data_IF_740766528531
#
_entry.id   IF_740766528531
#
_cell.length_a   1.000
_cell.length_b   1.000
_cell.length_c   1.000
_cell.angle_alpha   90.00
_cell.angle_beta   90.00
_cell.angle_gamma   90.00
#
_symmetry.space_group_name_H-M   'P 1'
#
loop_
_entity.id
_entity.type
_entity.pdbx_description
1 polymer ?
#
# COMPACT_ATOMS: atom_id res chain seq x y z
N UNK A 1 44.99 24.19 26.39
CA UNK A 1 44.19 24.30 25.33
C UNK A 1 43.71 22.76 25.00
N UNK A 2 42.84 21.92 25.16
CA UNK A 2 42.39 20.55 25.28
C UNK A 2 42.52 20.35 23.88
N UNK A 3 42.86 18.87 23.46
CA UNK A 3 43.32 18.58 21.77
C UNK A 3 42.07 17.89 21.33
N UNK A 4 42.25 18.86 20.32
CA UNK A 4 41.46 19.35 19.20
C UNK A 4 41.03 17.08 18.68
N UNK A 5 39.99 17.11 19.10
CA UNK A 5 39.46 15.53 18.70
C UNK A 5 39.74 15.06 17.05
N UNK A 6 40.15 13.89 16.66
CA UNK A 6 40.26 14.43 14.98
C UNK A 6 38.54 13.77 14.48
N UNK A 7 38.08 14.67 13.42
CA UNK A 7 37.08 15.16 13.00
C UNK A 7 36.63 13.13 12.25
N UNK A 8 35.30 12.67 12.71
CA UNK A 8 35.19 11.41 12.49
C UNK A 8 34.68 11.88 10.97
N UNK A 9 35.60 10.97 10.14
CA UNK A 9 35.60 10.58 8.84
C UNK A 9 33.86 10.30 8.30
N UNK A 10 33.43 11.63 7.44
CA UNK A 10 32.00 11.02 7.52
C UNK A 10 32.37 10.27 6.50
N UNK A 11 30.82 9.02 5.95
CA UNK A 11 30.64 7.70 5.34
C UNK A 11 30.67 8.28 4.08
N UNK A 12 31.31 8.04 3.22
CA UNK A 12 31.02 8.54 1.61
C UNK A 12 30.24 7.48 1.43
N UNK A 13 29.12 8.39 0.96
CA UNK A 13 28.45 7.50 -0.26
C UNK A 13 28.43 7.61 -1.63
N UNK A 14 27.89 6.46 -2.12
CA UNK A 14 28.27 6.13 -4.28
C UNK A 14 26.70 6.11 -4.25
N UNK A 15 26.49 7.18 -5.22
CA UNK A 15 25.35 7.47 -5.78
C UNK A 15 25.12 7.21 -7.06
N UNK A 16 24.42 5.86 -7.73
CA UNK A 16 24.31 5.24 -9.11
C UNK A 16 22.75 6.45 -9.45
N UNK A 17 22.94 6.87 -10.76
CA UNK A 17 22.06 6.99 -11.91
C UNK A 17 21.11 6.48 -12.89
N UNK A 18 20.46 5.71 -13.24
CA UNK A 18 19.83 4.89 -14.07
C UNK A 18 19.22 5.50 -14.77
N UNK A 19 18.95 5.90 -15.91
CA UNK A 19 18.43 6.39 -16.65
C UNK A 19 17.15 5.53 -17.07
N UNK A 20 15.86 6.07 -17.02
CA UNK A 20 14.79 4.89 -17.36
C UNK A 20 13.79 6.29 -17.72
N UNK A 21 12.78 4.80 -18.26
CA UNK A 21 11.30 5.85 -18.71
C UNK A 21 10.03 5.59 -18.23
N UNK A 22 8.96 5.75 -18.49
CA UNK A 22 7.87 5.37 -17.91
C UNK A 22 7.55 4.08 -17.77
N UNK A 23 8.14 2.92 -18.48
CA UNK A 23 7.56 1.35 -18.46
C UNK A 23 8.64 0.57 -17.85
N UNK A 24 9.76 1.32 -16.82
CA UNK A 24 11.24 0.57 -16.88
C UNK A 24 11.32 1.19 -15.21
N UNK A 25 10.82 2.35 -14.90
CA UNK A 25 11.31 3.33 -13.68
C UNK A 25 10.84 2.08 -12.67
N UNK A 26 9.74 1.75 -12.48
CA UNK A 26 9.23 0.36 -11.18
C UNK A 26 10.09 -0.58 -11.31
N UNK A 27 10.54 -1.30 -12.34
CA UNK A 27 11.48 -2.44 -12.58
C UNK A 27 13.48 -1.66 -12.46
N UNK A 28 13.28 -0.64 -12.31
CA UNK A 28 15.25 -0.21 -12.35
C UNK A 28 14.54 -0.15 -10.55
N UNK A 29 13.24 0.77 -10.00
CA UNK A 29 13.75 1.14 -8.84
C UNK A 29 13.52 -0.43 -7.66
N UNK A 30 12.58 -1.43 -7.97
CA UNK A 30 12.75 -2.20 -7.71
C UNK A 30 14.45 -3.18 -7.38
N UNK A 31 14.63 -3.02 -8.70
CA UNK A 31 15.94 -3.86 -8.61
C UNK A 31 17.25 -3.33 -8.06
N UNK A 32 17.09 -1.70 -8.17
CA UNK A 32 17.72 -0.86 -7.04
C UNK A 32 17.93 -1.25 -5.50
N UNK A 33 16.79 -1.39 -5.19
CA UNK A 33 16.43 -1.84 -3.52
C UNK A 33 16.75 -3.11 -2.97
N UNK A 34 16.47 -4.22 -4.33
CA UNK A 34 17.12 -5.68 -4.26
C UNK A 34 18.86 -5.36 -3.97
N UNK A 35 19.48 -4.93 -4.43
CA UNK A 35 20.92 -4.59 -4.71
C UNK A 35 21.60 -3.66 -3.66
N UNK A 36 20.70 -3.44 -2.06
CA UNK A 36 21.28 -3.06 -1.33
C UNK A 36 21.26 -1.72 -1.27
N UNK A 37 20.21 -0.55 -2.37
CA UNK A 37 20.19 0.83 -2.10
C UNK A 37 19.91 1.28 -0.88
N UNK A 38 20.44 2.06 0.09
CA UNK A 38 19.96 2.65 1.30
C UNK A 38 19.02 4.37 1.11
N UNK A 39 18.89 4.27 -0.21
CA UNK A 39 17.72 5.63 -0.50
C UNK A 39 18.03 5.68 -1.91
N UNK A 40 16.59 6.02 -2.89
CA UNK A 40 16.34 5.94 -3.96
C UNK A 40 15.43 7.39 -3.76
N UNK A 41 15.76 7.82 -5.25
CA UNK A 41 14.89 9.12 -5.90
C UNK A 41 14.55 9.32 -7.15
N UNK A 42 13.21 8.83 -7.59
CA UNK A 42 12.48 8.82 -8.85
C UNK A 42 12.26 10.52 -9.33
N UNK A 43 13.01 10.91 -10.57
CA UNK A 43 12.81 11.87 -11.37
C UNK A 43 12.18 11.34 -12.21
N UNK A 44 11.76 12.82 -13.14
CA UNK A 44 11.27 12.71 -14.85
C UNK A 44 12.40 12.20 -15.59
N UNK A 45 12.50 11.11 -15.97
CA UNK A 45 13.69 10.07 -16.98
C UNK A 45 14.76 9.64 -16.05
N UNK A 46 15.29 9.68 -14.16
CA UNK A 46 15.90 8.67 -13.92
C UNK A 46 15.50 8.51 -12.70
N UNK A 47 16.10 7.23 -12.28
CA UNK A 47 16.35 7.06 -10.96
C UNK A 47 17.78 7.01 -9.99
N UNK A 48 17.48 7.69 -9.03
CA UNK A 48 19.04 8.12 -8.42
C UNK A 48 18.67 7.03 -6.98
N UNK A 49 19.89 6.64 -6.89
CA UNK A 49 20.14 5.04 -5.65
C UNK A 49 21.59 5.53 -4.81
N UNK A 50 21.49 5.43 -3.79
CA UNK A 50 22.50 5.72 -2.60
C UNK A 50 22.83 4.16 -2.39
N UNK A 51 24.06 4.10 -2.24
CA UNK A 51 25.00 2.46 -1.32
C UNK A 51 25.61 3.45 -0.95
N UNK A 52 25.82 2.40 0.57
CA UNK A 52 27.10 2.55 1.21
C UNK A 52 28.43 2.31 -0.04
N UNK A 53 28.36 0.72 -1.04
CA UNK A 53 29.64 0.67 -1.89
C UNK A 53 29.04 0.58 -3.22
N UNK A 54 29.61 0.81 -4.80
CA UNK A 54 28.90 0.27 -5.68
C UNK A 54 29.32 -0.67 -5.82
N UNK A 55 27.85 -1.65 -6.09
CA UNK A 55 27.65 -3.16 -6.64
C UNK A 55 27.31 -3.44 -7.92
N UNK A 56 27.20 -4.38 -8.76
CA UNK A 56 26.78 -4.54 -10.11
C UNK A 56 25.25 -4.46 -9.92
N UNK A 57 24.40 -3.71 -10.59
CA UNK A 57 23.27 -3.54 -10.98
C UNK A 57 22.63 -4.40 -11.28
N UNK A 58 22.92 -5.00 -12.64
CA UNK A 58 22.40 -5.50 -13.73
C UNK A 58 22.58 -7.27 -13.48
N UNK A 59 21.71 -8.22 -13.87
CA UNK A 59 22.03 -9.66 -13.67
C UNK A 59 21.76 -9.82 -15.12
N UNK A 60 22.61 -10.90 -15.75
CA UNK A 60 22.42 -11.96 -17.18
C UNK A 60 20.65 -12.34 -17.21
N UNK A 61 19.88 -12.39 -16.22
CA UNK A 61 18.91 -12.92 -16.28
C UNK A 61 18.12 -11.66 -16.10
N UNK A 62 18.28 -10.46 -16.40
CA UNK A 62 17.24 -9.04 -16.17
C UNK A 62 17.05 -9.00 -17.92
N UNK A 63 15.69 -9.04 -18.14
CA UNK A 63 14.87 -8.66 -19.41
C UNK A 63 15.49 -7.57 -20.09
N UNK A 64 15.62 -7.37 -21.56
CA UNK A 64 16.06 -5.62 -21.89
C UNK A 64 14.44 -4.83 -21.79
N UNK A 65 14.33 -3.93 -22.14
CA UNK A 65 15.70 -2.50 -21.56
C UNK A 65 15.99 -2.50 -20.51
N UNK A 66 15.66 -3.37 -19.00
CA UNK A 66 15.80 -2.81 -17.94
C UNK A 66 17.32 -3.57 -17.84
N UNK A 67 17.97 -4.47 -18.35
CA UNK A 67 19.57 -4.74 -18.10
C UNK A 67 20.45 -3.94 -18.80
N UNK A 68 19.87 -3.42 -20.53
CA UNK A 68 20.76 -2.08 -20.60
C UNK A 68 20.92 -1.47 -19.67
N UNK A 69 19.97 -0.57 -19.09
CA UNK A 69 19.82 0.76 -18.22
C UNK A 69 20.35 0.27 -17.48
N UNK A 70 20.20 -0.16 -16.67
CA UNK A 70 21.40 -1.09 -15.12
C UNK A 70 22.71 -1.14 -15.57
N UNK A 71 23.26 -1.33 -17.17
CA UNK A 71 24.50 -1.78 -17.38
C UNK A 71 25.24 -0.15 -17.77
N UNK A 72 24.02 0.32 -18.01
CA UNK A 72 24.46 1.95 -18.44
C UNK A 72 24.32 3.26 -17.24
N UNK A 73 24.50 2.40 -15.66
CA UNK A 73 24.64 2.89 -14.45
C UNK A 73 25.57 4.36 -14.62
N UNK A 74 25.52 5.66 -13.91
CA UNK A 74 26.37 6.55 -13.98
C UNK A 74 26.70 6.69 -12.03
N UNK A 75 27.85 6.00 -11.52
CA UNK A 75 28.23 6.25 -10.53
C UNK A 75 28.76 7.40 -9.99
N UNK A 76 28.52 8.58 -9.10
CA UNK A 76 29.50 9.06 -8.41
C UNK A 76 29.91 9.26 -6.88
N UNK A 77 31.02 9.07 -6.45
CA UNK A 77 31.63 9.38 -5.05
C UNK A 77 30.66 10.73 -4.16
N UNK A 78 30.00 10.76 -3.80
CA UNK A 78 29.57 12.13 -2.66
C UNK A 78 30.12 11.88 -1.37
N UNK A 79 30.83 12.77 -1.27
CA UNK A 79 31.48 13.26 0.10
C UNK A 79 30.33 13.80 1.04
N UNK A 80 30.35 13.61 2.34
CA UNK A 80 28.86 13.61 3.18
C UNK A 80 28.52 14.60 3.03
N UNK A 81 27.63 14.98 2.39
CA UNK A 81 27.06 16.58 2.26
C UNK A 81 25.91 15.33 2.81
N UNK A 82 24.82 15.94 3.89
CA UNK A 82 24.04 15.13 4.81
C UNK A 82 22.59 15.45 3.57
N UNK A 83 22.86 14.38 2.64
CA UNK A 83 21.77 13.94 1.40
C UNK A 83 20.95 14.06 1.60
N UNK A 84 20.95 13.26 3.24
CA UNK A 84 19.44 13.08 4.03
C UNK A 84 18.71 14.56 4.13
N UNK A 85 19.12 15.17 4.93
CA UNK A 85 18.54 17.16 4.71
C UNK A 85 18.24 17.71 3.57
N UNK A 86 19.31 17.67 2.32
CA UNK A 86 19.15 17.91 1.28
C UNK A 86 17.99 17.34 0.73
N UNK A 87 17.76 16.05 1.04
CA UNK A 87 16.38 15.61 0.53
C UNK A 87 15.52 15.35 0.95
N UNK A 88 15.68 15.67 2.40
CA UNK A 88 13.98 16.16 3.09
C UNK A 88 13.93 17.24 3.01
N UNK A 89 14.60 18.01 2.47
CA UNK A 89 14.21 19.49 2.47
C UNK A 89 13.58 19.80 0.64
N UNK A 90 13.44 18.18 -0.19
CA UNK A 90 13.23 18.85 -1.30
C UNK A 90 11.34 18.00 -1.28
N UNK A 91 11.33 17.59 -0.31
CA UNK A 91 10.20 16.46 -0.10
C UNK A 91 9.27 17.70 0.69
N UNK A 92 7.93 17.70 -0.09
CA UNK A 92 6.83 18.62 0.50
C UNK A 92 5.91 17.75 0.72
N UNK A 93 4.86 18.20 1.60
CA UNK A 93 3.44 17.46 1.92
C UNK A 93 2.43 17.02 0.54
N UNK A 94 1.81 15.99 0.57
CA UNK A 94 0.92 15.92 -0.70
C UNK A 94 -0.47 15.60 -0.02
N UNK A 95 -1.51 16.55 -1.08
CA UNK A 95 -2.59 16.69 -0.98
C UNK A 95 -3.21 15.62 -1.60
N UNK A 96 -4.01 14.64 -1.41
CA UNK A 96 -5.46 14.16 -2.07
C UNK A 96 -6.67 14.12 -1.41
N UNK A 97 -7.42 15.11 -2.15
CA UNK A 97 -8.40 15.70 -1.53
C UNK A 97 -8.30 15.99 -0.45
N UNK A 98 -9.20 15.88 1.02
CA UNK A 98 -9.08 16.33 2.25
C UNK A 98 -8.12 15.76 2.76
N UNK A 99 -7.34 14.57 1.97
CA UNK A 99 -6.38 14.39 3.02
C UNK A 99 -5.01 14.44 2.52
N UNK A 100 -4.12 15.41 4.08
CA UNK A 100 -2.87 15.70 3.27
C UNK A 100 -1.85 14.41 4.18
N UNK A 101 -0.83 14.44 3.07
CA UNK A 101 0.03 13.41 3.91
C UNK A 101 1.35 14.25 3.81
N UNK A 102 1.84 14.44 5.61
CA UNK A 102 2.76 15.05 5.74
C UNK A 102 4.02 14.22 6.30
N UNK A 103 4.93 14.89 5.95
CA UNK A 103 6.31 13.95 6.19
C UNK A 103 6.64 14.18 8.29
N UNK A 104 6.96 13.57 8.53
CA UNK A 104 7.51 13.60 10.24
C UNK A 104 8.12 15.01 10.38
N UNK A 105 8.82 15.07 9.62
CA UNK A 105 10.02 16.23 10.24
C UNK A 105 9.17 17.64 9.94
N UNK A 106 8.17 17.57 9.03
CA UNK A 106 7.54 19.35 8.33
C UNK A 106 6.23 19.15 9.61
N UNK A 107 5.58 18.08 10.37
CA UNK A 107 4.52 17.76 11.35
C UNK A 107 4.66 19.39 12.34
N UNK A 108 5.65 19.80 12.25
CA UNK A 108 5.70 21.01 13.51
C UNK A 108 5.27 22.24 12.72
N UNK A 109 5.88 22.35 11.00
CA UNK A 109 5.68 23.65 10.72
C UNK A 109 4.24 23.39 9.97
N UNK A 110 3.43 22.30 9.61
CA UNK A 110 2.14 21.88 9.16
C UNK A 110 1.09 22.62 9.47
N UNK A 111 0.13 23.14 9.35
CA UNK A 111 -1.08 24.05 9.54
C UNK A 111 -2.13 23.62 8.44
N UNK A 112 -2.83 22.65 9.07
CA UNK A 112 -4.07 21.70 8.77
C UNK A 112 -5.20 22.70 8.45
N UNK A 113 -5.95 22.97 7.05
CA UNK A 113 -7.33 23.57 6.76
C UNK A 113 -8.16 23.18 7.71
N UNK A 114 -9.52 23.64 7.96
CA UNK A 114 -10.69 23.13 8.23
C UNK A 114 -11.46 22.15 7.68
N UNK A 115 -11.24 20.89 8.03
CA UNK A 115 -11.63 19.62 7.64
C UNK A 115 -10.88 18.97 6.86
N UNK A 116 -9.28 18.65 6.81
CA UNK A 116 -8.62 18.09 6.34
C UNK A 116 -7.99 17.27 7.25
N UNK A 117 -7.99 16.23 6.77
CA UNK A 117 -7.12 14.75 7.63
C UNK A 117 -5.75 14.87 7.34
N UNK A 118 -4.96 15.12 8.37
CA UNK A 118 -3.55 14.90 8.55
C UNK A 118 -2.69 13.93 8.91
N UNK A 119 -1.98 13.24 7.51
CA UNK A 119 -1.63 11.90 8.09
C UNK A 119 0.21 11.83 7.68
N UNK A 120 0.65 11.38 9.21
CA UNK A 120 2.28 11.54 9.58
C UNK A 120 2.61 10.33 8.78
N UNK A 121 3.08 10.40 7.26
CA UNK A 121 4.27 9.55 7.21
C UNK A 121 5.34 10.09 6.28
N UNK A 122 6.67 9.19 6.87
CA UNK A 122 7.88 9.22 6.06
C UNK A 122 7.82 8.36 4.79
N UNK A 123 8.85 9.20 3.74
CA UNK A 123 8.56 8.38 2.54
C UNK A 123 9.63 7.72 2.46
N UNK A 124 9.75 6.39 2.01
CA UNK A 124 10.81 5.32 1.61
C UNK A 124 11.36 4.17 2.44
N UNK A 125 10.29 3.91 3.21
CA UNK A 125 10.15 2.26 3.87
C UNK A 125 9.27 1.74 3.28
N UNK A 126 8.28 2.38 2.54
CA UNK A 126 7.47 0.79 2.11
C UNK A 126 6.77 1.72 0.85
N UNK A 127 6.08 0.88 -0.25
CA UNK A 127 5.48 2.01 -1.00
C UNK A 127 4.02 2.31 -0.33
N UNK A 128 3.64 3.38 -0.83
CA UNK A 128 2.29 4.03 -0.43
C UNK A 128 2.78 5.46 0.10
N UNK A 129 3.68 5.92 -0.06
CA UNK A 129 4.55 7.51 0.41
C UNK A 129 3.42 8.75 0.45
N UNK A 130 2.23 8.43 -0.49
CA UNK A 130 1.08 8.76 -0.80
C UNK A 130 1.37 10.33 -2.33
N UNK A 131 2.28 9.93 -2.71
CA UNK A 131 3.31 10.70 -3.92
C UNK A 131 2.43 10.20 -5.53
N UNK A 132 2.46 9.28 -5.03
CA UNK A 132 2.26 8.35 -6.33
C UNK A 132 0.36 8.82 -6.68
N UNK A 133 0.16 8.74 -7.92
CA UNK A 133 -1.11 9.17 -8.58
C UNK A 133 -2.55 7.97 -7.93
N UNK A 134 -2.10 6.75 -8.10
CA UNK A 134 -2.81 5.30 -7.30
C UNK A 134 -3.04 5.89 -6.15
N UNK A 135 -2.60 6.02 -4.86
CA UNK A 135 -2.76 6.37 -4.02
C UNK A 135 -3.30 7.39 -3.89
N UNK A 136 -3.06 8.83 -4.25
CA UNK A 136 -4.39 9.72 -4.51
C UNK A 136 -5.48 9.55 -4.74
N UNK A 137 -5.82 8.76 -6.03
CA UNK A 137 -7.19 8.34 -6.33
C UNK A 137 -7.23 7.35 -5.27
N UNK A 138 -7.44 6.68 -4.65
CA UNK A 138 -7.41 5.68 -3.57
C UNK A 138 -8.45 6.72 -2.49
N UNK A 139 -7.20 7.95 -1.96
CA UNK A 139 -7.96 8.85 -1.07
C UNK A 139 -9.22 9.61 -1.07
N UNK A 140 -8.87 9.80 -2.74
CA UNK A 140 -9.93 10.92 -2.44
C UNK A 140 -11.51 10.18 -2.83
N UNK A 141 -11.70 8.98 -3.48
CA UNK A 141 -12.53 7.60 -2.98
C UNK A 141 -12.91 7.55 -1.37
N UNK A 142 -11.96 7.44 -0.80
CA UNK A 142 -11.85 7.51 0.88
C UNK A 142 -12.68 8.84 1.49
N UNK A 143 -12.08 9.88 0.80
CA UNK A 143 -12.78 11.31 1.41
C UNK A 143 -14.13 11.35 0.79
N UNK A 144 -14.80 10.98 -0.83
CA UNK A 144 -15.85 11.36 -0.84
C UNK A 144 -17.00 10.38 -0.47
N UNK A 145 -16.48 8.56 0.58
CA UNK A 145 -17.28 8.16 1.45
C UNK A 145 -17.36 8.88 2.55
N UNK A 146 -16.11 9.23 3.34
CA UNK A 146 -16.76 9.81 4.52
C UNK A 146 -17.33 11.57 4.35
N UNK A 147 -17.65 12.35 3.27
CA UNK A 147 -18.36 12.91 3.23
C UNK A 147 -19.58 13.04 2.95
N UNK A 148 -20.10 11.59 2.21
CA UNK A 148 -21.36 11.06 2.20
C UNK A 148 -21.69 10.00 3.47
N UNK A 149 -20.54 10.44 4.75
CA UNK A 149 -21.43 8.99 6.03
C UNK A 149 -21.04 7.75 5.70
N UNK A 150 -20.46 7.44 4.73
CA UNK A 150 -20.55 5.93 4.15
C UNK A 150 -19.21 5.31 4.24
N UNK A 151 -18.25 6.01 5.23
CA UNK A 151 -17.21 5.37 5.76
C UNK A 151 -16.94 4.69 6.91
N UNK A 152 -17.53 5.98 8.07
CA UNK A 152 -17.64 5.99 9.63
C UNK A 152 -18.32 4.69 10.06
N UNK A 153 -17.81 3.92 10.96
CA UNK A 153 -18.46 1.99 11.42
C UNK A 153 -17.97 0.94 10.72
N UNK A 154 -18.11 1.48 9.63
CA UNK A 154 -17.57 0.34 8.45
C UNK A 154 -16.65 -0.36 9.11
N UNK A 155 -16.37 -1.56 8.28
CA UNK A 155 -15.13 -2.46 7.61
C UNK A 155 -14.63 -2.29 6.83
N UNK A 156 -12.91 -2.01 6.41
CA UNK A 156 -12.25 -1.46 5.87
C UNK A 156 -11.29 -2.20 5.89
N UNK A 157 -10.66 -3.20 4.24
CA UNK A 157 -9.17 -4.36 4.78
C UNK A 157 -8.92 -3.01 3.17
N UNK A 158 -7.20 -3.10 3.55
CA UNK A 158 -6.63 -2.83 2.99
C UNK A 158 -5.56 -3.98 2.36
N UNK A 159 -5.39 -4.26 1.22
CA UNK A 159 -5.05 -5.38 0.75
C UNK A 159 -3.79 -4.86 -0.13
N UNK A 160 -2.80 -5.53 0.76
CA UNK A 160 -1.17 -4.99 -0.34
C UNK A 160 -0.95 -3.38 0.28
N UNK A 161 -0.96 -3.41 1.67
CA UNK A 161 -1.15 -1.98 2.89
C UNK A 161 -0.24 -1.12 2.61
N UNK A 162 1.35 -1.89 2.33
CA UNK A 162 2.13 -1.26 2.14
C UNK A 162 3.10 -0.78 3.50
N UNK A 163 2.78 1.00 3.48
CA UNK A 163 3.07 1.92 4.17
C UNK A 163 1.61 2.00 5.29
N UNK A 164 0.70 1.67 5.01
CA UNK A 164 -0.37 1.62 5.60
C UNK A 164 -1.40 2.56 5.35
N UNK A 165 -1.12 3.52 4.60
CA UNK A 165 -1.88 4.96 4.49
C UNK A 165 -3.40 5.12 3.96
N UNK A 166 -3.64 3.65 3.41
CA UNK A 166 -5.40 3.52 2.76
C UNK A 166 -5.95 3.20 4.01
N UNK A 167 -5.45 2.49 5.16
CA UNK A 167 -6.08 1.86 6.45
C UNK A 167 -5.99 2.52 7.23
N UNK A 168 -5.50 3.46 7.32
CA UNK A 168 -4.80 4.36 8.52
C UNK A 168 -5.95 5.78 8.12
N UNK A 169 -6.15 5.88 6.59
CA UNK A 169 -6.99 7.36 6.60
C UNK A 169 -8.07 6.60 6.55
N UNK A 170 -8.73 5.89 6.50
CA UNK A 170 -9.72 5.13 6.80
C UNK A 170 -10.27 4.60 8.34
N UNK A 171 -9.41 4.51 9.41
CA UNK A 171 -9.15 4.63 10.09
C UNK A 171 -9.53 5.56 11.10
N UNK A 172 -8.84 6.72 10.32
CA UNK A 172 -8.76 8.13 11.16
C UNK A 172 -10.20 8.84 10.95
N UNK A 173 -10.85 8.49 10.06
CA UNK A 173 -12.22 8.92 9.65
C UNK A 173 -12.83 7.48 10.04
N UNK A 174 -13.08 6.68 11.34
CA UNK A 174 -13.92 6.17 11.75
C UNK A 174 -14.30 4.84 11.29
N UNK A 175 -13.65 4.36 9.87
CA UNK A 175 -13.86 2.83 10.11
C UNK A 175 -12.82 1.67 10.75
N UNK A 176 -13.62 0.47 11.08
CA UNK A 176 -12.44 -0.28 11.52
C UNK A 176 -11.65 -0.81 10.43
N UNK A 177 -10.76 -0.52 10.16
CA UNK A 177 -9.68 -1.09 9.68
C UNK A 177 -8.83 -2.18 9.75
N UNK A 178 -8.27 -3.01 8.71
CA UNK A 178 -7.29 -3.83 8.45
C UNK A 178 -6.58 -4.19 7.56
N UNK A 179 -5.36 -3.80 7.21
CA UNK A 179 -4.27 -3.97 6.67
C UNK A 179 -3.44 -5.43 6.35
N UNK A 180 -3.17 -6.06 5.18
CA UNK A 180 -2.69 -7.43 4.83
C UNK A 180 -1.60 -6.83 3.96
N UNK A 181 -0.61 -7.44 3.76
CA UNK A 181 1.01 -7.59 3.10
C UNK A 181 1.19 -8.87 3.55
N UNK A 182 2.36 -9.26 2.10
CA UNK A 182 2.89 -10.75 1.87
C UNK A 182 3.98 -10.08 2.24
N UNK A 183 4.61 -8.55 2.72
CA UNK A 183 6.31 -7.87 3.10
C UNK A 183 5.99 -7.98 4.29
N UNK A 184 6.57 -9.14 5.26
CA UNK A 184 6.99 -8.52 6.35
C UNK A 184 7.15 -7.32 7.13
N UNK A 185 8.25 -6.62 6.49
CA UNK A 185 8.44 -5.27 6.29
C UNK A 185 7.45 -4.11 6.43
N UNK A 186 6.85 -4.28 5.41
CA UNK A 186 5.71 -3.37 5.22
C UNK A 186 4.29 -3.45 6.32
N UNK A 187 3.99 -5.37 7.06
CA UNK A 187 3.13 -5.30 8.10
C UNK A 187 3.88 -4.26 9.21
N UNK A 188 5.33 -4.45 9.25
CA UNK A 188 5.87 -3.95 10.34
C UNK A 188 5.97 -2.30 10.44
N UNK A 189 6.11 -1.76 9.37
CA UNK A 189 5.97 -0.11 8.74
C UNK A 189 4.51 0.22 9.07
N UNK A 190 3.60 -0.10 8.36
CA UNK A 190 2.11 0.00 8.37
C UNK A 190 1.94 0.28 10.01
N UNK A 191 1.94 -0.84 11.15
CA UNK A 191 2.05 -0.89 12.46
C UNK A 191 2.71 0.53 13.34
N UNK A 192 3.94 1.07 13.07
CA UNK A 192 4.28 2.10 13.38
C UNK A 192 3.58 3.50 12.72
N UNK A 193 3.30 3.50 11.83
CA UNK A 193 2.55 4.84 11.11
C UNK A 193 1.51 4.89 12.24
N UNK A 194 0.70 3.70 11.95
CA UNK A 194 -0.89 3.46 12.55
C UNK A 194 -0.55 4.02 13.94
N UNK A 195 0.19 3.76 14.75
CA UNK A 195 0.82 4.18 15.81
C UNK A 195 1.00 5.45 15.77
N UNK A 196 2.01 6.12 15.42
CA UNK A 196 2.31 7.38 14.83
C UNK A 196 1.01 8.21 14.42
N UNK A 197 0.04 7.70 13.70
CA UNK A 197 -1.20 8.82 13.67
C UNK A 197 -2.29 8.62 15.04
N UNK A 198 -2.22 7.67 15.78
CA UNK A 198 -2.92 8.01 16.80
C UNK A 198 -3.98 6.96 16.78
N UNK A 199 -4.16 5.99 15.30
CA UNK A 199 -4.96 5.06 15.17
C UNK A 199 -4.82 3.90 14.94
N UNK A 200 -6.28 2.68 15.42
CA UNK A 200 -6.05 1.64 15.43
C UNK A 200 -6.06 0.74 13.74
N UNK A 201 -5.11 -0.07 13.42
CA UNK A 201 -5.70 -0.70 12.67
C UNK A 201 -4.96 -1.63 12.77
N UNK A 202 -5.76 -3.01 12.50
CA UNK A 202 -4.88 -4.19 12.40
C UNK A 202 -4.41 -5.10 11.64
N UNK A 203 -3.17 -5.17 11.61
CA UNK A 203 -2.15 -5.85 10.36
C UNK A 203 -1.75 -7.34 10.61
N UNK A 204 -2.00 -8.07 9.65
CA UNK A 204 -1.64 -9.10 9.42
C UNK A 204 -0.61 -9.43 8.16
N UNK A 205 0.19 -10.47 8.42
CA UNK A 205 1.08 -10.97 7.40
C UNK A 205 0.31 -12.02 6.29
N UNK A 206 -0.02 -11.57 4.86
CA UNK A 206 -0.31 -12.29 3.92
C UNK A 206 -1.05 -11.79 3.00
N UNK A 207 -2.05 -12.67 2.40
CA UNK A 207 -2.80 -11.90 1.46
C UNK A 207 -3.83 -11.46 1.59
N UNK A 208 -5.13 -11.69 0.58
CA UNK A 208 -6.58 -11.81 0.93
C UNK A 208 -7.08 -12.50 2.07
N UNK A 209 -6.44 -13.96 1.77
CA UNK A 209 -6.88 -15.00 2.35
C UNK A 209 -6.55 -14.63 4.11
N UNK A 210 -5.73 -13.77 4.01
CA UNK A 210 -5.86 -13.25 5.97
C UNK A 210 -6.64 -12.43 6.63
N UNK A 211 -7.24 -12.04 5.59
CA UNK A 211 -8.81 -11.52 6.05
C UNK A 211 -8.99 -12.21 7.60
N UNK A 212 -9.86 -11.28 8.12
CA UNK A 212 -10.26 -12.07 9.28
C UNK A 212 -11.80 -12.48 8.81
N UNK A 213 -11.96 -12.34 8.18
CA UNK A 213 -14.19 -11.91 7.61
C UNK A 213 -14.31 -11.15 6.45
N UNK A 214 -15.27 -11.58 5.74
CA UNK A 214 -15.93 -10.81 4.36
C UNK A 214 -16.06 -9.35 4.92
N UNK A 215 -15.53 -7.79 4.08
CA UNK A 215 -15.53 -6.51 5.17
C UNK A 215 -16.93 -5.58 3.99
N UNK A 216 -17.01 -4.58 4.19
CA UNK A 216 -17.78 -3.82 4.04
C UNK A 216 -16.94 -3.34 2.26
N UNK A 217 -16.00 -2.57 2.72
CA UNK A 217 -15.14 -2.46 1.63
C UNK A 217 -13.85 -2.67 1.60
N UNK A 218 -13.03 -3.17 0.47
CA UNK A 218 -11.83 -3.47 0.20
C UNK A 218 -11.29 -2.60 -0.59
N UNK A 219 -10.01 -1.88 -0.14
CA UNK A 219 -9.24 -1.04 -1.24
C UNK A 219 -7.97 -2.42 -1.37
N UNK A 220 -7.23 -2.43 -2.61
CA UNK A 220 -6.17 -2.72 -3.55
C UNK A 220 -5.60 -1.94 -4.27
N UNK A 221 -4.50 -1.64 -3.50
CA UNK A 221 -3.47 -0.64 -4.73
C UNK A 221 -2.86 -1.45 -5.20
N UNK A 222 -2.81 -2.31 -6.03
CA UNK A 222 -1.74 -2.99 -5.87
C UNK A 222 -1.36 -3.27 -8.16
N UNK A 223 -0.19 -3.33 -8.32
CA UNK A 223 -0.37 -3.48 -9.83
C UNK A 223 -1.52 -4.58 -10.12
N UNK A 224 -1.02 -4.28 -11.99
CA UNK A 224 -2.36 -4.46 -12.54
C UNK A 224 -2.78 -6.39 -12.56
N UNK A 225 -1.48 -6.83 -12.96
CA UNK A 225 -1.21 -8.30 -13.14
C UNK A 225 -1.79 -8.72 -11.75
N UNK A 226 -1.34 -8.43 -10.78
CA UNK A 226 -1.69 -8.94 -9.06
C UNK A 226 -3.49 -8.76 -8.76
N UNK A 227 -4.11 -7.45 -9.33
CA UNK A 227 -5.37 -6.79 -9.53
C UNK A 227 -5.90 -7.96 -10.28
N UNK A 228 -5.67 -8.37 -11.44
CA UNK A 228 -6.46 -9.63 -12.17
C UNK A 228 -6.27 -10.47 -11.44
N UNK A 229 -5.26 -11.21 -10.66
CA UNK A 229 -4.73 -12.71 -10.52
C UNK A 229 -5.91 -12.61 -9.39
N UNK A 230 -5.88 -11.42 -8.30
CA UNK A 230 -6.66 -11.91 -7.12
C UNK A 230 -8.17 -10.92 -7.44
N UNK A 231 -9.13 -10.70 -8.63
CA UNK A 231 -9.45 -10.43 -8.84
C UNK A 231 -11.44 -11.58 -7.90
N UNK A 232 -11.21 -12.22 -8.11
CA UNK A 232 -11.81 -13.27 -7.43
C UNK A 232 -11.78 -13.57 -5.76
N UNK A 233 -11.03 -13.85 -5.30
CA UNK A 233 -10.66 -13.36 -3.85
C UNK A 233 -10.66 -12.14 -3.61
N UNK A 234 -10.62 -11.14 -3.81
CA UNK A 234 -11.53 -9.48 -3.60
C UNK A 234 -12.19 -9.52 -3.66
N UNK A 235 -12.64 -9.82 -4.92
CA UNK A 235 -14.86 -9.56 -4.48
C UNK A 235 -15.25 -10.16 -3.90
N UNK A 236 -15.10 -11.89 -3.18
CA UNK A 236 -15.31 -12.42 -2.10
C UNK A 236 -15.31 -12.07 -1.11
N UNK A 237 -14.03 -11.38 -0.98
CA UNK A 237 -13.97 -10.82 0.53
C UNK A 237 -14.66 -9.44 0.27
N UNK A 238 -15.19 -8.88 -0.51
CA UNK A 238 -15.97 -7.69 -0.43
C UNK A 238 -17.57 -7.85 -0.36
N UNK A 239 -17.94 -7.02 0.76
CA UNK A 239 -19.74 -7.27 0.44
C UNK A 239 -20.48 -6.13 -0.05
N UNK A 240 -19.73 -5.05 -0.13
CA UNK A 240 -20.49 -3.74 -0.90
C UNK A 240 -19.41 -3.10 -1.72
N UNK A 241 -18.35 -2.72 -1.08
CA UNK A 241 -17.42 -1.48 -2.25
C UNK A 241 -15.79 -2.15 -2.24
N UNK A 242 -15.73 -2.22 -4.02
CA UNK A 242 -13.92 -2.32 -3.63
C UNK A 242 -13.54 -1.32 -4.47
N UNK A 243 -12.30 -1.27 -4.19
CA UNK A 243 -11.68 -0.10 -4.64
C UNK A 243 -10.18 -0.25 -5.51
N UNK A 244 -10.28 -0.66 -6.96
CA UNK A 244 -8.55 -1.15 -7.20
C UNK A 244 -8.01 -0.46 -8.24
N UNK A 245 -6.98 -0.33 -7.33
CA UNK A 245 -5.92 0.76 -8.32
C UNK A 245 -4.93 0.28 -8.47
N UNK A 246 -3.66 1.24 -8.75
CA UNK A 246 -2.12 0.75 -9.29
C UNK A 246 -2.33 -0.38 -10.70
N UNK A 247 -3.17 0.50 -11.57
CA UNK A 247 -3.80 -0.52 -12.91
C UNK A 247 -3.28 0.95 -14.01
N UNK A 248 -2.21 0.72 -14.77
CA UNK A 248 -2.32 1.65 -15.94
C UNK A 248 -3.15 1.48 -16.44
N UNK A 249 -3.56 3.03 -17.93
CA UNK A 249 -4.42 3.21 -18.61
C UNK A 249 -4.79 1.91 -19.41
N UNK A 250 -3.42 1.89 -20.42
CA UNK A 250 -3.01 0.66 -21.21
C UNK A 250 -3.52 -0.83 -21.03
N UNK A 251 -3.55 -0.75 -19.97
CA UNK A 251 -3.93 -2.54 -19.06
C UNK A 251 -4.77 -2.54 -18.72
N UNK A 252 -6.22 -1.33 -18.48
CA UNK A 252 -7.12 -1.15 -17.46
C UNK A 252 -7.95 -2.66 -18.38
N UNK A 253 -7.69 -3.11 -19.71
CA UNK A 253 -8.87 -4.06 -19.80
C UNK A 253 -8.59 -5.21 -19.05
N UNK A 254 -7.89 -5.82 -18.77
CA UNK A 254 -6.91 -6.89 -18.00
C UNK A 254 -7.38 -7.09 -16.77
N UNK A 255 -7.11 -5.67 -15.82
CA UNK A 255 -8.54 -5.74 -14.61
C UNK A 255 -9.74 -5.53 -14.44
N UNK A 256 -10.24 -4.94 -15.44
CA UNK A 256 -11.91 -4.52 -15.62
C UNK A 256 -12.64 -5.75 -16.21
N UNK A 257 -11.64 -6.80 -17.18
CA UNK A 257 -12.47 -8.06 -17.41
C UNK A 257 -12.04 -8.88 -16.29
N UNK A 258 -11.40 -8.76 -15.50
CA UNK A 258 -11.12 -9.84 -14.34
C UNK A 258 -11.98 -9.92 -13.41
N UNK A 259 -12.08 -8.41 -12.88
CA UNK A 259 -12.76 -8.01 -11.57
C UNK A 259 -14.45 -7.89 -11.92
N UNK A 260 -14.38 -7.87 -13.53
CA UNK A 260 -16.51 -8.12 -13.72
C UNK A 260 -16.64 -9.43 -14.19
N UNK A 261 -15.95 -10.21 -14.10
CA UNK A 261 -15.95 -11.65 -14.60
C UNK A 261 -15.75 -12.19 -13.50
N UNK A 262 -15.39 -12.18 -11.70
CA UNK A 262 -15.18 -11.97 -10.54
C UNK A 262 -16.75 -11.59 -9.89
N UNK A 263 -17.66 -11.01 -10.95
CA UNK A 263 -18.94 -10.56 -10.35
C UNK A 263 -18.95 -8.98 -9.65
N UNK A 264 -17.88 -8.02 -9.78
CA UNK A 264 -18.09 -7.01 -9.16
C UNK A 264 -18.44 -6.05 -10.63
N UNK A 265 -19.45 -5.53 -10.09
CA UNK A 265 -20.38 -3.95 -11.32
C UNK A 265 -19.48 -3.06 -10.67
N UNK A 266 -18.16 -2.27 -11.91
CA UNK A 266 -18.52 -0.75 -11.77
C UNK A 266 -18.73 0.01 -11.99
N UNK A 267 -18.74 0.66 -11.08
CA UNK A 267 -19.80 1.84 -11.47
C UNK A 267 -18.96 3.23 -11.55
N UNK A 268 -17.17 2.97 -11.33
CA UNK A 268 -17.07 4.32 -11.45
C UNK A 268 -15.31 3.87 -11.75
N UNK A 269 -14.93 4.86 -13.17
CA UNK A 269 -13.36 4.59 -12.89
C UNK A 269 -12.69 6.26 -13.12
N UNK A 270 -11.70 6.50 -12.53
CA UNK A 270 -10.98 7.46 -12.24
C UNK A 270 -9.59 7.45 -12.65
N UNK A 271 -9.26 8.43 -13.19
CA UNK A 271 -7.59 8.85 -13.69
C UNK A 271 -6.83 9.84 -13.56
N UNK A 272 -5.79 9.67 -13.59
CA UNK A 272 -4.62 10.48 -12.87
C UNK A 272 -3.23 9.95 -13.61
N UNK A 273 -2.49 10.59 -14.78
CA UNK A 273 -1.48 10.65 -14.81
C UNK A 273 -0.99 9.10 -15.62
N UNK A 274 -1.84 8.49 -15.76
CA UNK A 274 -1.85 7.27 -16.68
C UNK A 274 -1.94 6.48 -15.87
N UNK A 275 -2.85 6.62 -14.45
CA UNK A 275 -3.40 5.57 -13.89
C UNK A 275 -4.65 5.52 -13.61
N UNK A 276 -5.39 4.33 -13.07
CA UNK A 276 -6.55 3.83 -12.97
C UNK A 276 -7.19 3.63 -11.58
N UNK A 277 -8.07 4.66 -10.93
CA UNK A 277 -8.85 3.47 -9.93
C UNK A 277 -10.34 3.20 -10.10
N UNK A 278 -10.58 1.99 -10.05
CA UNK A 278 -11.45 1.31 -10.72
C UNK A 278 -12.36 1.40 -9.05
N UNK A 279 -13.79 1.62 -9.23
CA UNK A 279 -14.78 1.51 -7.99
C UNK A 279 -16.17 0.92 -8.83
N UNK A 280 -16.28 -0.67 -7.34
CA UNK A 280 -17.66 -1.05 -8.16
C UNK A 280 -18.27 -1.75 -6.51
N UNK A 281 -19.41 -1.65 -6.94
CA UNK A 281 -20.30 -2.73 -6.08
C UNK A 281 -20.24 -4.23 -6.19
N UNK A 282 -20.35 -5.08 -4.90
CA UNK A 282 -20.68 -6.40 -5.09
C UNK A 282 -22.30 -6.74 -5.26
N UNK A 283 -22.68 -7.36 -6.19
CA UNK A 283 -24.38 -7.51 -5.88
C UNK A 283 -24.24 -8.16 -4.70
N UNK A 284 -25.48 -7.87 -4.01
CA UNK A 284 -25.85 -8.72 -2.86
C UNK A 284 -26.83 -10.59 -2.97
N UNK A 285 -26.97 -10.37 -4.26
CA UNK A 285 -26.97 -11.61 -4.72
C UNK A 285 -26.49 -12.84 -5.66
N UNK A 286 -25.41 -13.12 -4.81
CA UNK A 286 -23.82 -13.91 -5.62
C UNK A 286 -24.14 -14.72 -4.16
N UNK A 287 -24.74 -14.38 -3.44
CA UNK A 287 -24.53 -15.51 -1.98
C UNK A 287 -24.97 -16.71 -2.29
N UNK A 288 -23.96 -17.75 -3.31
CA UNK A 288 -24.61 -19.05 -3.35
C UNK A 288 -24.62 -19.58 -2.16
N UNK A 289 -25.60 -19.21 -1.11
CA UNK A 289 -25.75 -20.09 -0.07
C UNK A 289 -25.85 -21.53 -0.73
N UNK A 290 -24.55 -22.62 -0.77
CA UNK A 290 -24.51 -23.75 -0.75
C UNK A 290 -25.40 -24.03 0.91
N UNK A 291 -26.40 -24.29 0.77
CA UNK A 291 -27.25 -24.66 2.44
C UNK A 291 -26.49 -26.15 2.77
N UNK A 292 -25.32 -25.80 3.30
CA UNK A 292 -24.75 -26.88 4.45
C UNK A 292 -25.67 -27.60 5.76
N UNK A 293 -26.52 -28.36 4.98
CA UNK A 293 -27.73 -28.62 5.86
C UNK A 293 -27.17 -29.50 7.30
N UNK A 294 -27.43 -28.07 8.14
CA UNK A 294 -27.88 -28.93 9.68
C UNK A 294 -28.58 -29.73 10.22
N UNK A 295 -28.28 -31.04 9.11
CA UNK A 295 -29.10 -32.27 9.97
C UNK A 295 -28.55 -33.01 10.72
N UNK A 296 -27.09 -32.69 11.21
CA UNK A 296 -26.51 -33.39 12.36
C UNK A 296 -26.13 -32.89 13.66
N UNK A 297 -27.30 -31.87 14.07
CA UNK A 297 -27.29 -31.73 15.67
C UNK A 297 -28.23 -32.07 16.20
N UNK A 298 -28.97 -32.94 15.72
CA UNK A 298 -30.65 -33.07 16.57
C UNK A 298 -30.24 -34.50 17.03
N UNK A 299 -29.26 -35.71 17.13
CA UNK A 299 -29.04 -36.67 17.71
C UNK A 299 -28.02 -36.93 19.31
N UNK A 300 -27.92 -36.08 19.86
CA UNK A 300 -26.61 -36.26 20.52
C UNK A 300 -27.44 -35.54 22.16
N UNK A 301 -28.80 -35.53 22.48
CA UNK A 301 -29.67 -34.96 23.14
C UNK A 301 -30.75 -35.88 23.83
N UNK A 302 -30.80 -37.06 23.69
CA UNK A 302 -31.61 -38.19 24.30
C UNK A 302 -30.40 -39.43 24.67
N UNK A 303 -29.57 -39.50 25.38
CA UNK A 303 -29.10 -40.52 25.84
C UNK A 303 -28.08 -40.01 27.56
N UNK A 304 -29.29 -39.83 28.50
CA UNK A 304 -28.52 -39.51 30.12
C UNK A 304 -29.61 -39.47 30.79
N UNK A 305 -30.60 -39.91 31.30
CA UNK A 305 -31.71 -39.94 32.41
C UNK A 305 -31.54 -41.60 33.04
N UNK A 306 -30.60 -41.01 34.08
CA UNK A 306 -30.75 -42.56 34.71
C UNK A 306 -32.11 -42.30 36.13
N UNK A 307 -32.81 -43.25 36.08
CA UNK A 307 -33.74 -43.28 37.09
C UNK A 307 -33.17 -43.74 38.45
N UNK A 308 -33.79 -42.77 39.56
CA UNK A 308 -33.86 -42.32 40.77
C UNK A 308 -34.44 -43.55 41.68
N UNK A 309 -33.61 -44.04 42.54
CA UNK A 309 -33.81 -45.39 43.43
C UNK A 309 -35.11 -44.76 44.50
N UNK A 310 -36.24 -46.06 44.48
CA UNK A 310 -36.81 -45.97 45.65
C UNK A 310 -36.29 -46.10 46.45
N UNK A 311 -36.94 -45.38 47.92
CA UNK A 311 -36.92 -45.77 49.57
C UNK A 311 -37.91 -43.99 49.84
#
# INVERSE_FOLDING_TARGET
>A
MPPIEPHAEHPVTNRAVVATDHTTVEAVAARLWERGAIGLWERSGEVIAWFHEPVPLEAPTDPEPLRAQLGAVRWSREADRDWQAEWKATIESVRAGRTVIVPTWLADDHVADDGDLTLLLDPGRAFGSGHHATTTLCLEVLDGLDLTGRLAGRHLADVGCGSGILAIAGAARGATAVGVDIDADAVAVTRENAERNGVTVEVRHGSVEALPRRTDIVVANLVTDVVAQLAGPLVHATTDLLIASGITVERQDVAMDALTAAGLRIDERRERDGWIALVGHVDADGDGRADVDDGERAAAADAGRAPAPDA
#
